data_IF_516082470264
#
_entry.id   IF_516082470264
#
_cell.length_a   1.000
_cell.length_b   1.000
_cell.length_c   1.000
_cell.angle_alpha   90.00
_cell.angle_beta   90.00
_cell.angle_gamma   90.00
#
_symmetry.space_group_name_H-M   'P 1'
#
loop_
_entity.id
_entity.type
_entity.pdbx_description
1 polymer ?
#
# COMPACT_ATOMS: atom_id res chain seq x y z
N UNK A 1 16.81 -7.70 4.58
CA UNK A 1 15.85 -8.03 5.62
C UNK A 1 14.90 -8.35 5.07
N UNK A 2 13.51 -7.43 4.64
CA UNK A 2 12.60 -8.15 4.20
C UNK A 2 12.70 -9.07 2.96
N UNK A 3 13.61 -9.13 2.25
CA UNK A 3 13.16 -9.82 0.64
C UNK A 3 12.85 -11.73 1.77
N UNK A 4 13.76 -12.39 2.76
CA UNK A 4 13.33 -13.76 3.10
C UNK A 4 12.70 -13.52 4.10
N UNK A 5 11.61 -12.73 4.00
CA UNK A 5 9.91 -12.31 5.00
C UNK A 5 9.41 -12.93 3.93
N UNK A 6 9.58 -12.21 3.04
CA UNK A 6 8.87 -12.02 1.02
C UNK A 6 8.77 -13.43 1.17
N UNK A 7 9.95 -13.84 0.59
CA UNK A 7 10.31 -15.08 -0.13
C UNK A 7 9.98 -16.18 0.93
N UNK A 8 9.48 -16.06 2.05
CA UNK A 8 9.16 -17.13 3.22
C UNK A 8 7.45 -16.96 3.67
N UNK A 9 7.14 -16.40 2.74
CA UNK A 9 5.19 -16.04 2.12
C UNK A 9 4.83 -17.19 1.68
N UNK A 10 3.59 -18.03 2.40
CA UNK A 10 3.04 -18.87 1.42
C UNK A 10 2.38 -18.41 -0.25
N UNK A 11 2.05 -19.40 -0.71
CA UNK A 11 1.29 -18.98 -1.78
C UNK A 11 0.19 -17.92 -1.53
N UNK A 12 0.09 -17.36 -2.90
CA UNK A 12 -1.52 -16.15 -2.76
C UNK A 12 -2.67 -16.74 -2.57
N UNK A 13 -2.97 -17.79 -2.84
CA UNK A 13 -4.29 -18.66 -2.66
C UNK A 13 -4.07 -19.45 -1.61
N UNK A 14 -3.28 -19.18 -0.56
CA UNK A 14 -3.12 -19.96 0.86
C UNK A 14 -4.03 -19.34 1.58
N UNK A 15 -4.73 -20.40 2.76
CA UNK A 15 -5.78 -19.12 3.44
C UNK A 15 -5.13 -18.18 4.53
N UNK A 16 -3.52 -19.02 5.05
CA UNK A 16 -2.49 -17.94 5.97
C UNK A 16 -2.06 -17.11 5.20
N UNK A 17 -1.95 -17.12 4.06
CA UNK A 17 -1.61 -15.98 3.24
C UNK A 17 -1.78 -14.34 3.47
N UNK A 18 -3.16 -14.01 3.62
CA UNK A 18 -3.46 -12.84 3.98
C UNK A 18 -2.85 -11.99 5.48
N UNK A 19 -3.06 -12.83 6.99
CA UNK A 19 -2.49 -12.77 7.99
C UNK A 19 -1.00 -12.23 8.19
N UNK A 20 -0.27 -13.70 7.34
CA UNK A 20 0.71 -13.13 6.70
C UNK A 20 1.72 -12.24 6.13
N UNK A 21 1.13 -11.94 5.11
CA UNK A 21 1.18 -11.14 4.65
C UNK A 21 1.09 -9.65 5.14
N UNK A 22 0.00 -9.58 5.92
CA UNK A 22 -0.04 -7.94 6.64
C UNK A 22 0.82 -7.56 7.41
N UNK A 23 1.73 -8.69 7.94
CA UNK A 23 2.49 -8.59 9.09
C UNK A 23 3.96 -8.22 8.51
N UNK A 24 4.10 -8.14 7.19
CA UNK A 24 4.92 -7.97 6.36
C UNK A 24 4.87 -6.51 6.18
N UNK A 25 3.73 -6.52 5.61
CA UNK A 25 3.23 -5.03 4.97
C UNK A 25 3.73 -4.17 6.06
N UNK A 26 2.81 -4.43 6.85
CA UNK A 26 3.21 -3.36 8.41
C UNK A 26 4.55 -3.00 8.68
N UNK A 27 5.31 -3.97 8.97
CA UNK A 27 6.92 -3.94 8.98
C UNK A 27 7.28 -2.93 7.29
N UNK A 28 6.83 -3.21 6.62
CA UNK A 28 7.39 -2.35 5.36
C UNK A 28 6.76 -0.99 5.10
N UNK A 29 5.79 -0.89 5.72
CA UNK A 29 5.46 0.53 5.75
C UNK A 29 6.24 1.61 6.19
N UNK A 30 6.59 0.94 7.59
CA UNK A 30 7.54 1.87 8.90
C UNK A 30 9.00 1.77 7.84
N UNK A 31 9.40 0.91 7.26
CA UNK A 31 10.72 0.84 6.21
C UNK A 31 10.54 2.09 5.58
N UNK A 32 9.40 2.16 4.74
CA UNK A 32 9.26 3.25 3.53
C UNK A 32 9.25 4.98 4.27
N UNK A 33 8.80 4.99 5.19
CA UNK A 33 8.47 5.79 6.03
C UNK A 33 9.91 6.28 6.12
N UNK A 34 11.00 5.39 7.10
CA UNK A 34 12.39 5.66 7.19
C UNK A 34 13.30 6.24 6.43
N UNK A 35 12.83 5.34 5.02
CA UNK A 35 13.92 5.75 4.21
C UNK A 35 13.35 6.73 3.45
N UNK A 36 12.13 7.50 3.40
CA UNK A 36 11.48 8.25 2.78
C UNK A 36 12.40 9.68 3.60
N UNK A 37 12.18 9.29 4.93
CA UNK A 37 12.24 10.48 5.62
C UNK A 37 13.93 10.81 5.46
N UNK A 38 14.85 9.79 5.55
CA UNK A 38 16.15 9.79 4.93
C UNK A 38 16.54 10.23 3.72
N UNK A 39 15.81 10.25 2.85
CA UNK A 39 15.66 10.63 1.60
C UNK A 39 15.51 11.96 1.28
N UNK A 40 14.53 12.84 1.79
CA UNK A 40 14.43 14.14 2.05
C UNK A 40 15.33 15.12 2.77
N UNK A 41 16.01 14.17 4.18
CA UNK A 41 17.01 15.05 4.98
C UNK A 41 18.35 14.96 4.36
N UNK A 42 18.92 13.97 3.34
CA UNK A 42 20.19 13.80 3.48
C UNK A 42 20.82 14.87 1.97
N UNK A 43 21.89 14.93 2.74
CA UNK A 43 23.32 15.69 1.28
C UNK A 43 22.90 14.03 0.29
N UNK A 44 22.56 14.75 -1.02
CA UNK A 44 22.40 14.11 -2.38
C UNK A 44 22.76 12.91 -2.31
N UNK A 45 22.81 11.45 -1.78
CA UNK A 45 23.62 10.06 -1.84
C UNK A 45 22.63 9.08 -2.70
N UNK A 46 23.03 9.18 -4.18
CA UNK A 46 22.11 7.87 -5.30
C UNK A 46 22.18 6.61 -4.41
N UNK A 47 22.90 6.06 -3.55
CA UNK A 47 22.63 4.74 -3.02
C UNK A 47 21.71 4.85 -2.11
N UNK A 48 20.87 5.72 -1.46
CA UNK A 48 19.92 5.56 -0.49
C UNK A 48 18.58 6.03 -1.61
N UNK A 49 18.32 6.64 -2.66
CA UNK A 49 17.45 6.58 -3.41
C UNK A 49 17.50 5.03 -4.33
N UNK A 50 18.80 4.54 -4.61
CA UNK A 50 18.52 3.35 -5.24
C UNK A 50 17.82 2.22 -4.13
N UNK A 51 18.25 1.69 -2.85
CA UNK A 51 17.67 1.49 -1.96
C UNK A 51 16.17 1.83 -1.84
N UNK A 52 15.02 2.93 -1.46
CA UNK A 52 14.28 3.75 -1.79
C UNK A 52 13.49 2.84 -2.55
N UNK A 53 13.96 3.16 -4.05
CA UNK A 53 13.68 2.47 -5.10
C UNK A 53 12.90 0.84 -4.67
N UNK A 54 14.31 0.18 -4.47
CA UNK A 54 14.13 -1.20 -4.34
C UNK A 54 13.13 -1.43 -3.13
N UNK A 55 12.96 -0.71 -2.24
CA UNK A 55 11.88 -0.98 -0.98
C UNK A 55 10.67 -0.91 -1.60
N UNK A 56 10.11 0.60 -2.34
CA UNK A 56 9.63 0.39 -3.15
C UNK A 56 8.77 -0.44 -3.60
N UNK A 57 9.55 -0.85 -4.65
CA UNK A 57 9.34 -2.06 -6.10
C UNK A 57 8.66 -3.15 -5.08
N UNK A 58 8.97 -3.50 -4.01
CA UNK A 58 8.76 -4.77 -3.42
C UNK A 58 8.05 -4.64 -2.66
N UNK A 59 7.54 -3.79 -1.91
CA UNK A 59 6.08 -3.64 -1.44
C UNK A 59 4.98 -3.42 -1.98
N UNK A 60 5.25 -2.53 -3.29
CA UNK A 60 4.19 -2.68 -4.33
C UNK A 60 3.72 -3.98 -4.67
N UNK A 61 4.80 -5.04 -5.30
CA UNK A 61 4.38 -6.46 -5.81
C UNK A 61 3.97 -7.11 -4.71
N UNK A 62 4.09 -7.02 -3.52
CA UNK A 62 3.85 -7.52 -1.95
C UNK A 62 1.77 -7.08 -2.26
N UNK A 63 1.63 -5.81 -2.33
CA UNK A 63 0.61 -4.96 -2.41
C UNK A 63 -0.54 -5.59 -3.51
N UNK A 64 0.38 -5.65 -4.47
CA UNK A 64 -0.11 -6.40 -5.23
C UNK A 64 -0.56 -8.03 -5.64
N UNK A 65 -0.70 -8.91 -4.80
CA UNK A 65 -0.23 -10.02 -4.37
C UNK A 65 -1.58 -9.94 -3.35
N UNK A 66 -1.45 -9.10 -2.23
CA UNK A 66 -2.45 -8.79 -1.37
C UNK A 66 -3.66 -8.40 -1.78
N UNK A 67 -3.83 -7.68 -2.73
CA UNK A 67 -5.09 -7.30 -3.22
C UNK A 67 -5.76 -8.05 -3.56
N UNK A 68 -5.02 -8.60 -4.57
CA UNK A 68 -5.42 -9.89 -5.33
C UNK A 68 -5.94 -11.22 -4.97
N UNK A 69 -5.63 -11.81 -3.40
CA UNK A 69 -5.92 -12.84 -2.85
C UNK A 69 -7.56 -12.67 -1.91
N UNK A 70 -7.88 -13.57 -1.62
CA UNK A 70 -9.18 -13.86 -0.62
C UNK A 70 -8.97 -13.11 0.56
N UNK A 71 -10.05 -12.05 0.99
CA UNK A 71 -9.56 -10.85 2.49
C UNK A 71 -8.70 -10.14 2.36
N UNK A 72 -8.29 -9.43 0.93
CA UNK A 72 -8.00 -8.28 0.16
C UNK A 72 -8.97 -7.16 1.38
N UNK A 73 -7.85 -6.60 2.14
CA UNK A 73 -8.47 -5.13 2.70
C UNK A 73 -8.88 -3.77 2.04
N UNK A 74 -9.81 -3.16 2.73
CA UNK A 74 -10.29 -1.48 1.68
C UNK A 74 -8.84 -1.07 1.18
N UNK A 75 -7.93 -1.23 2.50
CA UNK A 75 -6.68 -0.34 1.85
C UNK A 75 -5.95 -1.30 0.67
N UNK A 76 -5.39 -2.26 1.14
CA UNK A 76 -4.62 -2.85 -0.20
C UNK A 76 -5.33 -2.80 -1.98
N UNK A 77 -6.81 -2.88 -2.05
CA UNK A 77 -7.50 -2.95 -3.09
C UNK A 77 -7.17 -1.24 -3.36
N UNK A 78 -7.63 -0.40 -2.90
CA UNK A 78 -7.35 1.06 -2.78
C UNK A 78 -5.94 1.74 -3.24
N UNK A 79 -5.26 1.03 -2.79
CA UNK A 79 -3.42 1.39 -2.56
C UNK A 79 -3.39 0.93 -4.22
N UNK A 80 -3.32 -0.67 -4.61
CA UNK A 80 -3.38 -0.79 -5.81
C UNK A 80 -4.27 -0.01 -7.22
N UNK A 81 -5.54 0.25 -7.16
CA UNK A 81 -5.91 0.51 -7.98
C UNK A 81 -5.70 1.98 -8.34
N UNK A 82 -5.14 2.97 -7.20
CA UNK A 82 -5.14 4.17 -7.13
C UNK A 82 -3.32 4.11 -7.90
N UNK A 83 -2.75 3.08 -7.94
CA UNK A 83 -1.19 2.89 -8.30
C UNK A 83 -1.20 2.75 -10.04
N UNK A 84 -1.95 1.91 -9.79
CA UNK A 84 -2.42 1.44 -11.35
C UNK A 84 -3.02 2.65 -12.36
N UNK A 85 -3.60 3.31 -11.85
CA UNK A 85 -4.41 4.54 -12.03
C UNK A 85 -3.47 5.63 -12.07
N UNK A 86 -2.13 5.62 -11.37
CA UNK A 86 -0.82 6.50 -11.15
C UNK A 86 -1.62 7.90 -10.72
N UNK A 87 -2.43 7.49 -9.54
CA UNK A 87 -3.12 8.69 -8.93
C UNK A 87 -1.85 8.90 -7.39
N UNK A 88 -2.08 10.23 -7.37
CA UNK A 88 -1.93 10.59 -5.68
C UNK A 88 -2.65 10.19 -4.74
N UNK A 89 -2.73 10.32 -3.01
CA UNK A 89 -3.61 9.96 -2.39
C UNK A 89 -3.98 11.50 -2.48
N UNK A 90 -3.75 12.64 -2.99
CA UNK A 90 -4.33 13.68 -2.52
C UNK A 90 -5.63 13.72 -3.97
N UNK A 91 -4.91 13.43 -5.58
CA UNK A 91 -5.86 13.20 -6.34
C UNK A 91 -7.05 11.69 -6.38
N UNK A 92 -7.13 10.84 -5.67
CA UNK A 92 -7.94 9.60 -4.90
C UNK A 92 -8.92 10.68 -4.02
N UNK A 93 -8.25 11.02 -3.11
CA UNK A 93 -9.26 11.82 -1.99
C UNK A 93 -10.33 13.09 -2.76
N UNK A 94 -10.02 13.74 -3.84
CA UNK A 94 -10.61 14.82 -4.27
C UNK A 94 -11.44 14.25 -5.17
N UNK A 95 -11.51 12.59 -5.89
CA UNK A 95 -12.24 12.18 -6.90
C UNK A 95 -13.51 11.60 -6.21
N UNK A 96 -13.52 11.99 -5.02
CA UNK A 96 -14.55 10.89 -4.07
C UNK A 96 -15.44 12.27 -2.69
N UNK A 97 -14.66 13.05 -2.99
CA UNK A 97 -14.80 14.12 -1.74
C UNK A 97 -14.61 13.86 -0.54
N UNK A 98 -13.47 13.21 -0.73
CA UNK A 98 -12.38 12.72 0.99
C UNK A 98 -11.61 13.80 1.40
N UNK A 99 -11.01 13.66 2.27
CA UNK A 99 -9.63 14.21 2.94
C UNK A 99 -8.43 13.55 2.42
N UNK A 100 -7.11 13.93 2.38
CA UNK A 100 -6.10 13.24 1.50
C UNK A 100 -5.38 11.92 2.96
N UNK A 101 -5.53 12.62 4.18
CA UNK A 101 -5.50 11.78 5.15
C UNK A 101 -6.01 10.81 5.52
N UNK A 102 -7.40 10.67 5.48
CA UNK A 102 -8.46 9.56 5.27
C UNK A 102 -7.64 8.17 4.15
N UNK A 103 -7.47 8.94 3.21
CA UNK A 103 -6.72 8.01 2.02
C UNK A 103 -5.66 7.34 2.78
N UNK A 104 -4.81 7.96 3.18
CA UNK A 104 -3.63 7.36 3.92
C UNK A 104 -3.70 6.60 5.22
N UNK A 105 -4.59 7.23 5.67
CA UNK A 105 -4.87 5.98 6.76
C UNK A 105 -5.46 4.85 6.54
N UNK A 106 -6.39 4.87 5.23
CA UNK A 106 -7.07 3.63 4.93
C UNK A 106 -5.96 2.78 4.61
N UNK A 107 -5.17 3.23 3.50
CA UNK A 107 -4.00 2.48 2.85
C UNK A 107 -2.98 1.79 3.59
N UNK A 108 -3.07 2.70 4.89
CA UNK A 108 -2.71 2.22 6.55
C UNK A 108 -3.01 1.29 7.61
N UNK A 109 -4.31 0.63 6.54
CA UNK A 109 -5.36 -0.68 7.30
C UNK A 109 -6.08 0.34 8.84
N UNK A 110 -6.16 1.27 8.81
CA UNK A 110 -7.22 2.14 10.01
C UNK A 110 -8.46 2.35 8.94
N UNK A 111 -9.87 1.72 10.31
CA UNK A 111 -10.87 2.41 10.06
C UNK A 111 -11.31 3.07 9.91
N UNK A 112 -11.87 3.08 8.74
CA UNK A 112 -13.03 4.73 8.01
C UNK A 112 -14.66 4.10 8.62
N UNK A 113 -15.41 4.77 8.45
CA UNK A 113 -16.96 5.17 8.52
C UNK A 113 -17.39 3.78 7.25
N UNK A 114 -18.45 3.46 7.65
CA UNK A 114 -19.78 2.83 6.80
C UNK A 114 -19.50 4.24 5.00
N UNK A 115 -19.68 5.42 5.88
CA UNK A 115 -19.59 6.35 4.24
C UNK A 115 -18.85 6.14 3.36
N UNK A 116 -17.87 6.48 4.38
CA UNK A 116 -16.18 6.96 3.81
C UNK A 116 -15.73 5.55 3.23
N UNK A 117 -15.73 4.35 3.46
CA UNK A 117 -15.98 3.43 3.03
C UNK A 117 -17.15 2.98 1.83
N UNK A 118 -18.37 3.55 1.55
CA UNK A 118 -19.08 3.28 0.55
C UNK A 118 -18.40 4.13 -0.84
N UNK A 119 -17.69 5.63 -0.41
CA UNK A 119 -17.09 6.00 -1.35
C UNK A 119 -16.08 5.74 -1.72
N UNK A 120 -15.06 4.90 -0.99
CA UNK A 120 -14.05 4.39 -1.50
C UNK A 120 -14.13 2.94 -2.75
N UNK A 121 -14.84 2.18 -2.34
CA UNK A 121 -15.49 1.16 -2.60
C UNK A 121 -16.02 1.82 -4.45
N UNK A 122 -16.49 2.78 -4.42
CA UNK A 122 -16.99 3.30 -5.71
C UNK A 122 -16.08 3.70 -6.78
N UNK A 123 -14.87 4.87 -5.47
CA UNK A 123 -13.68 5.03 -6.47
C UNK A 123 -12.94 3.64 -6.83
N UNK A 124 -12.69 2.65 -6.49
CA UNK A 124 -11.95 1.44 -6.40
C UNK A 124 -12.93 0.67 -7.87
N UNK A 125 -14.12 0.33 -7.66
CA UNK A 125 -15.24 0.12 -9.44
C UNK A 125 -14.80 1.28 -10.34
N UNK A 126 -14.45 2.36 -10.33
CA UNK A 126 -14.69 3.37 -11.21
C UNK A 126 -13.40 3.15 -11.63
N UNK A 127 -12.01 2.65 -11.24
CA UNK A 127 -10.82 2.84 -11.62
C UNK A 127 -10.39 1.24 -11.88
N UNK A 128 -11.49 0.63 -12.23
CA UNK A 128 -11.04 -1.08 -12.39
C UNK A 128 -10.99 -2.61 -11.99
N UNK A 129 -11.19 -1.89 -9.83
CA UNK A 129 -10.53 -3.33 -9.38
C UNK A 129 -11.52 -3.22 -8.32
#
# INVERSE_FOLDING_TARGET
>A
MYSAAIDALPDAGDPEFPERAAVVLTGMRKLLGAMSEAASHSRINPSVIVALSGVRNRYDALMEDAAGGPGATLGQRLYVARNRAKLSTKEAANGVGLRRDLIEAVEAEEQASESESAKIKDLIAALGG
#
